data_IF_362770991944
#
_entry.id   IF_362770991944
#
_cell.length_a   1.000
_cell.length_b   1.000
_cell.length_c   1.000
_cell.angle_alpha   90.00
_cell.angle_beta   90.00
_cell.angle_gamma   90.00
#
_symmetry.space_group_name_H-M   'P 1'
#
loop_
_entity.id
_entity.type
_entity.pdbx_description
1 polymer ?
#
# COMPACT_ATOMS: atom_id res chain seq x y z
N UNK A 1 -40.34 -23.91 24.75
CA UNK A 1 -39.31 -24.97 24.31
C UNK A 1 -38.02 -23.34 23.94
N UNK A 2 -37.25 -23.59 25.40
CA UNK A 2 -36.26 -22.64 25.42
C UNK A 2 -35.13 -22.79 24.80
N UNK A 3 -34.41 -22.06 23.68
CA UNK A 3 -32.96 -22.43 22.81
C UNK A 3 -32.18 -21.74 24.04
N UNK A 4 -31.17 -22.71 24.41
CA UNK A 4 -30.51 -21.97 24.95
C UNK A 4 -29.07 -20.75 24.33
N UNK A 5 -29.05 -20.16 24.58
CA UNK A 5 -28.02 -18.54 23.99
C UNK A 5 -26.23 -19.35 24.85
N UNK A 6 -25.67 -20.04 23.76
CA UNK A 6 -24.34 -19.65 23.92
C UNK A 6 -23.40 -18.04 24.53
N UNK A 7 -23.27 -18.17 25.48
CA UNK A 7 -22.36 -16.87 25.87
C UNK A 7 -21.13 -16.75 25.03
N UNK A 8 -20.24 -16.00 24.59
CA UNK A 8 -18.87 -15.87 24.55
C UNK A 8 -17.90 -16.16 25.43
N UNK A 9 -18.31 -15.84 26.36
CA UNK A 9 -17.92 -16.92 27.89
C UNK A 9 -17.61 -18.35 27.80
N UNK A 10 -18.57 -18.94 27.53
CA UNK A 10 -19.09 -20.64 27.64
C UNK A 10 -18.09 -21.31 26.06
N UNK A 11 -17.70 -20.71 25.15
CA UNK A 11 -16.92 -20.90 24.39
C UNK A 11 -15.65 -21.32 24.44
N UNK A 12 -14.98 -19.58 25.69
CA UNK A 12 -13.66 -20.22 26.47
C UNK A 12 -13.35 -20.87 27.43
N UNK A 13 -14.51 -21.78 27.72
CA UNK A 13 -14.36 -22.97 28.90
C UNK A 13 -14.34 -24.06 28.40
N UNK A 14 -14.65 -24.28 26.91
CA UNK A 14 -14.64 -26.01 26.29
C UNK A 14 -13.32 -26.01 25.74
N UNK A 15 -12.05 -25.47 25.43
CA UNK A 15 -10.95 -25.16 24.92
C UNK A 15 -9.75 -25.62 25.68
N UNK A 16 -10.46 -26.36 27.26
CA UNK A 16 -8.76 -25.99 28.10
C UNK A 16 -8.80 -27.82 28.50
N UNK A 17 -9.69 -28.29 27.87
CA UNK A 17 -9.60 -29.73 28.79
C UNK A 17 -9.41 -31.26 27.61
N UNK A 18 -9.01 -30.45 26.84
CA UNK A 18 -8.42 -31.45 25.89
C UNK A 18 -7.20 -30.94 25.11
N UNK A 19 -5.67 -31.96 25.39
CA UNK A 19 -4.49 -31.53 25.12
C UNK A 19 -4.27 -31.83 23.14
N UNK A 20 -5.07 -31.23 22.88
CA UNK A 20 -4.95 -30.89 21.06
C UNK A 20 -4.21 -29.70 21.08
N UNK A 21 -2.97 -29.88 20.73
CA UNK A 21 -2.31 -28.87 20.19
C UNK A 21 -3.20 -28.27 19.22
N UNK A 22 -3.29 -27.19 19.63
CA UNK A 22 -4.21 -26.09 18.68
C UNK A 22 -3.19 -25.32 17.36
N UNK A 23 -3.15 -26.31 16.11
CA UNK A 23 -2.88 -26.05 15.37
C UNK A 23 -3.97 -24.59 15.15
N UNK A 24 -2.81 -23.45 15.63
CA UNK A 24 -3.49 -21.91 14.92
C UNK A 24 -3.86 -22.36 13.61
N UNK A 25 -5.03 -22.44 13.29
CA UNK A 25 -5.54 -21.99 11.64
C UNK A 25 -4.95 -21.07 11.32
N UNK A 26 -3.97 -21.43 10.38
CA UNK A 26 -3.75 -20.28 9.64
C UNK A 26 -4.70 -19.53 8.89
N UNK A 27 -5.22 -18.12 9.39
CA UNK A 27 -6.14 -17.29 9.02
C UNK A 27 -5.95 -17.33 7.59
N UNK A 28 -4.69 -17.51 6.60
CA UNK A 28 -4.82 -17.96 5.44
C UNK A 28 -5.38 -19.51 5.02
N UNK A 29 -6.57 -20.15 5.46
CA UNK A 29 -7.32 -21.04 4.85
C UNK A 29 -7.49 -20.28 4.01
N UNK A 30 -7.28 -20.66 2.72
CA UNK A 30 -8.00 -20.08 1.27
C UNK A 30 -9.43 -20.33 1.42
N UNK A 31 -10.31 -19.24 2.08
CA UNK A 31 -11.43 -19.59 2.47
C UNK A 31 -11.82 -18.05 1.13
N UNK A 32 -11.66 -18.59 -0.09
CA UNK A 32 -12.73 -17.20 -0.86
C UNK A 32 -12.37 -15.93 -0.84
N UNK A 33 -11.17 -15.77 -0.67
CA UNK A 33 -10.63 -14.76 -1.73
C UNK A 33 -9.97 -15.65 -3.13
N UNK A 34 -11.25 -15.35 -3.81
CA UNK A 34 -11.50 -16.27 -5.52
C UNK A 34 -9.98 -15.04 -6.03
N UNK A 35 -9.05 -15.23 -5.93
CA UNK A 35 -8.04 -14.11 -6.49
C UNK A 35 -7.04 -13.53 -5.90
N UNK A 36 -6.51 -14.10 -4.60
CA UNK A 36 -5.15 -13.90 -4.43
C UNK A 36 -3.90 -15.01 -4.71
N UNK A 37 -3.85 -15.01 -6.39
CA UNK A 37 -2.90 -15.45 -6.64
C UNK A 37 -1.33 -15.52 -6.47
N UNK A 38 -0.78 -14.51 -5.42
CA UNK A 38 0.02 -14.52 -5.71
C UNK A 38 0.45 -14.19 -3.69
N UNK A 39 0.11 -15.36 -3.62
CA UNK A 39 0.80 -15.26 -1.91
C UNK A 39 2.59 -15.95 -1.90
N UNK A 40 3.07 -15.07 -0.89
CA UNK A 40 4.52 -15.68 -0.71
C UNK A 40 4.74 -16.91 -0.43
N UNK A 41 5.26 -17.39 -1.42
CA UNK A 41 6.03 -19.06 -1.61
C UNK A 41 7.32 -18.66 -1.55
N UNK A 42 7.95 -19.61 -0.96
CA UNK A 42 9.59 -19.81 -1.06
C UNK A 42 10.25 -18.83 -0.39
N UNK A 43 11.73 -18.60 -0.20
CA UNK A 43 12.60 -17.70 0.06
C UNK A 43 12.71 -16.42 0.28
N UNK A 44 11.43 -15.33 -1.11
CA UNK A 44 11.79 -14.26 -1.53
C UNK A 44 10.13 -13.69 -1.21
N UNK A 45 9.53 -12.58 -1.32
CA UNK A 45 8.76 -11.83 -1.25
C UNK A 45 9.21 -10.92 -2.19
N UNK A 46 7.98 -10.40 -4.11
CA UNK A 46 8.70 -9.59 -4.91
C UNK A 46 7.47 -8.05 -4.32
N UNK A 47 8.27 -7.42 -4.76
CA UNK A 47 7.13 -6.69 -4.85
C UNK A 47 7.69 -5.34 -5.85
N UNK A 48 6.37 -4.88 -6.34
CA UNK A 48 6.20 -3.40 -7.93
C UNK A 48 6.41 -2.52 -7.20
N UNK A 49 6.90 -2.24 -7.83
CA UNK A 49 7.55 -0.35 -8.37
C UNK A 49 6.89 -0.01 -9.37
N UNK A 50 5.59 0.73 -9.60
CA UNK A 50 4.94 1.19 -10.21
C UNK A 50 4.93 2.62 -10.64
N UNK A 51 6.36 3.12 -10.96
CA UNK A 51 6.03 4.99 -11.45
C UNK A 51 6.63 5.55 -12.66
N UNK A 52 6.04 6.63 -12.74
CA UNK A 52 6.68 7.16 -14.36
C UNK A 52 8.34 7.48 -14.45
N UNK A 53 8.62 6.21 -15.19
CA UNK A 53 10.45 6.48 -15.37
C UNK A 53 10.40 7.14 -16.82
N UNK A 54 9.44 7.71 -17.83
CA UNK A 54 9.29 8.74 -19.06
C UNK A 54 7.67 9.65 -18.38
N UNK A 55 7.70 10.46 -19.74
CA UNK A 55 6.75 11.51 -19.31
C UNK A 55 6.42 12.82 -18.58
N UNK A 56 5.71 13.27 -18.12
CA UNK A 56 5.74 14.46 -17.23
C UNK A 56 6.36 14.49 -15.98
N UNK A 57 6.12 13.50 -15.21
CA UNK A 57 6.14 12.93 -13.68
C UNK A 57 7.61 11.87 -13.71
N UNK A 58 8.74 12.30 -15.00
CA UNK A 58 9.67 11.19 -14.96
C UNK A 58 10.62 11.46 -13.54
N UNK A 59 10.80 12.80 -13.35
CA UNK A 59 11.83 13.48 -12.46
C UNK A 59 11.46 12.91 -11.12
N UNK A 60 10.15 13.08 -10.52
CA UNK A 60 9.37 12.66 -9.51
C UNK A 60 9.68 11.02 -9.63
N UNK A 61 9.39 10.52 -10.45
CA UNK A 61 9.39 8.39 -10.56
C UNK A 61 10.53 8.43 -10.45
N UNK A 62 11.57 9.36 -10.72
CA UNK A 62 13.48 8.85 -10.61
C UNK A 62 13.26 8.48 -8.95
N UNK A 63 13.27 9.87 -8.31
CA UNK A 63 13.26 10.14 -6.89
C UNK A 63 12.26 9.07 -5.82
N UNK A 64 11.34 8.60 -6.41
CA UNK A 64 10.23 7.71 -6.05
C UNK A 64 11.17 6.51 -6.06
N UNK A 65 11.09 5.92 -6.71
CA UNK A 65 12.27 4.62 -7.68
C UNK A 65 13.60 4.48 -6.26
N UNK A 66 14.42 5.43 -6.51
CA UNK A 66 15.62 5.84 -5.62
C UNK A 66 15.10 5.14 -4.14
N UNK A 67 14.37 6.00 -3.74
CA UNK A 67 13.59 5.78 -1.95
C UNK A 67 13.04 4.19 -1.64
N UNK A 68 12.57 3.73 -3.08
CA UNK A 68 11.98 2.47 -2.81
C UNK A 68 13.11 1.49 -2.85
N UNK A 69 14.08 1.84 -3.47
CA UNK A 69 15.41 1.03 -3.77
C UNK A 69 16.45 0.25 -2.24
N UNK A 70 16.03 1.73 -1.85
CA UNK A 70 17.00 1.86 -0.92
C UNK A 70 16.29 1.33 0.43
N UNK A 71 14.63 1.60 0.66
CA UNK A 71 14.12 0.99 1.65
C UNK A 71 14.09 -0.40 1.43
N UNK A 72 14.28 -1.39 0.34
CA UNK A 72 14.74 -2.63 0.24
C UNK A 72 15.81 -3.53 0.37
N UNK A 73 16.92 -2.17 0.38
CA UNK A 73 18.16 -2.59 1.02
C UNK A 73 18.24 -2.45 2.42
N UNK A 74 17.61 -1.45 2.63
CA UNK A 74 17.56 -1.45 4.31
C UNK A 74 16.67 -2.82 4.89
N UNK A 75 15.64 -3.13 4.41
CA UNK A 75 14.91 -3.87 4.68
C UNK A 75 15.76 -5.50 4.80
N UNK A 76 16.48 -6.14 3.67
CA UNK A 76 17.00 -6.77 3.50
C UNK A 76 18.89 -6.70 4.22
N UNK A 77 18.79 -5.48 5.60
CA UNK A 77 19.59 -5.94 6.53
C UNK A 77 20.66 -4.62 5.62
N UNK A 78 21.02 -4.54 4.68
CA UNK A 78 22.27 -3.38 3.90
C UNK A 78 22.04 -1.81 4.69
N UNK A 79 23.28 -1.55 4.44
CA UNK A 79 23.44 -0.38 5.14
C UNK A 79 23.75 -0.23 6.65
N UNK A 80 24.31 -0.91 7.37
CA UNK A 80 24.25 -1.57 8.47
C UNK A 80 23.12 -1.36 9.28
N UNK A 81 22.08 -2.23 8.42
CA UNK A 81 20.75 -2.66 9.08
C UNK A 81 19.66 -1.32 9.09
N UNK A 82 20.71 0.15 8.48
CA UNK A 82 19.69 1.21 8.24
C UNK A 82 18.70 1.69 9.08
N UNK A 83 17.55 2.26 8.39
CA UNK A 83 16.40 2.85 9.34
C UNK A 83 16.22 1.99 10.00
N UNK A 84 15.61 0.53 9.51
CA UNK A 84 15.06 -0.27 10.43
C UNK A 84 15.66 -0.72 11.65
N UNK A 85 16.84 -0.49 12.32
CA UNK A 85 17.61 -0.66 13.42
C UNK A 85 17.08 0.47 14.63
N UNK A 86 16.47 1.59 14.07
CA UNK A 86 15.96 2.75 14.50
C UNK A 86 14.50 2.16 15.05
N UNK A 87 13.98 1.12 14.63
CA UNK A 87 12.11 1.05 14.82
C UNK A 87 12.27 -0.41 16.00
N UNK A 88 11.88 0.13 17.11
CA UNK A 88 11.67 -1.09 18.36
C UNK A 88 10.17 -1.33 17.97
N UNK A 89 10.09 -2.33 16.83
CA UNK A 89 8.70 -3.15 16.30
C UNK A 89 9.23 -4.57 16.66
N UNK A 90 8.85 -5.72 17.19
CA UNK A 90 9.09 -6.72 16.99
C UNK A 90 8.58 -7.31 15.66
N UNK A 91 7.69 -6.78 14.70
CA UNK A 91 7.26 -7.00 13.23
C UNK A 91 8.14 -6.45 12.24
N UNK A 92 9.09 -5.76 12.65
CA UNK A 92 10.27 -5.06 12.25
C UNK A 92 11.67 -5.91 12.55
N UNK A 93 12.10 -6.82 13.61
CA UNK A 93 12.95 -7.85 13.59
C UNK A 93 13.22 -8.65 12.79
N UNK A 94 14.66 -8.56 12.33
CA UNK A 94 15.46 -9.71 11.79
C UNK A 94 15.57 -9.12 10.44
N UNK A 95 15.31 -9.78 8.94
CA UNK A 95 15.35 -9.43 7.68
C UNK A 95 14.82 -9.83 6.84
N UNK A 96 14.55 -8.80 5.83
CA UNK A 96 13.34 -8.76 5.13
C UNK A 96 11.81 -8.49 5.54
N UNK A 97 10.97 -9.36 4.87
CA UNK A 97 9.56 -9.11 4.92
C UNK A 97 8.91 -10.66 5.54
N UNK A 98 8.54 -11.06 6.50
CA UNK A 98 7.64 -12.60 6.60
C UNK A 98 9.40 -13.45 7.02
N UNK A 99 10.09 -12.86 7.32
CA UNK A 99 11.42 -13.72 7.65
C UNK A 99 12.00 -13.80 6.10
N UNK A 100 11.62 -13.40 4.79
CA UNK A 100 12.10 -13.86 3.69
C UNK A 100 12.57 -12.31 3.01
N UNK A 101 13.97 -12.82 2.13
CA UNK A 101 14.70 -11.53 1.32
C UNK A 101 13.46 -10.97 0.15
N UNK A 102 13.40 -10.14 0.41
CA UNK A 102 12.74 -8.97 -0.60
C UNK A 102 13.56 -8.64 -1.64
N UNK A 103 12.58 -8.77 -2.62
CA UNK A 103 13.60 -8.54 -4.34
C UNK A 103 12.10 -7.52 -5.01
N UNK A 104 12.33 -6.85 -6.20
CA UNK A 104 11.47 -5.75 -6.04
C UNK A 104 11.82 -6.00 -7.92
N UNK A 105 10.68 -5.94 -8.79
CA UNK A 105 10.41 -5.28 -10.10
C UNK A 105 9.85 -4.17 -10.25
N UNK A 106 10.04 -3.16 -11.70
CA UNK A 106 9.85 -2.03 -11.91
C UNK A 106 9.09 -1.93 -13.19
N UNK A 107 8.43 -0.92 -12.90
CA UNK A 107 7.46 -0.76 -14.53
C UNK A 107 7.44 1.06 -14.49
N UNK A 108 7.32 1.09 -16.18
CA UNK A 108 6.91 2.60 -16.25
C UNK A 108 5.19 2.98 -16.41
N UNK A 109 5.48 3.84 -15.20
CA UNK A 109 3.77 4.25 -15.96
C UNK A 109 3.27 5.23 -16.77
N UNK A 110 4.39 5.88 -17.08
CA UNK A 110 4.52 6.88 -18.46
C UNK A 110 3.21 7.89 -17.85
N UNK A 111 2.76 8.49 -16.75
CA UNK A 111 1.88 8.56 -16.18
C UNK A 111 0.32 8.82 -16.70
N UNK A 112 0.45 7.75 -17.70
CA UNK A 112 -1.18 7.29 -18.20
C UNK A 112 -1.47 5.69 -17.42
N UNK A 113 -2.68 5.95 -17.55
CA UNK A 113 -3.77 4.48 -16.13
C UNK A 113 -3.58 3.57 -16.90
N UNK A 114 -3.60 3.15 -18.51
CA UNK A 114 -3.43 1.72 -19.34
C UNK A 114 -2.05 1.80 -19.39
N UNK A 115 -0.99 2.38 -19.59
CA UNK A 115 0.24 1.61 -19.14
C UNK A 115 0.94 1.54 -18.19
N UNK A 116 0.31 1.95 -17.19
CA UNK A 116 0.14 1.88 -15.69
C UNK A 116 -0.45 0.04 -15.24
N UNK A 117 -1.42 0.36 -16.18
CA UNK A 117 -2.15 -0.88 -15.34
C UNK A 117 -1.81 -1.96 -16.56
N UNK A 118 -1.25 -1.99 -17.28
CA UNK A 118 -0.57 -3.12 -18.14
C UNK A 118 0.73 -3.18 -17.36
N UNK A 119 1.70 -2.53 -17.37
CA UNK A 119 2.93 -2.39 -16.28
C UNK A 119 2.96 -3.61 -15.31
N UNK A 120 1.86 -3.11 -14.12
CA UNK A 120 1.26 -3.46 -13.36
C UNK A 120 1.05 -4.97 -13.26
N UNK A 121 -0.01 -5.38 -14.28
CA UNK A 121 -0.47 -6.68 -14.72
C UNK A 121 0.69 -7.58 -14.57
N UNK A 122 1.97 -7.06 -15.89
CA UNK A 122 2.98 -7.66 -16.20
C UNK A 122 3.48 -8.32 -14.43
N UNK A 123 3.87 -7.21 -13.45
CA UNK A 123 4.43 -7.67 -12.12
C UNK A 123 3.84 -8.41 -11.90
N UNK A 124 2.60 -8.67 -11.58
CA UNK A 124 1.67 -9.75 -10.86
C UNK A 124 1.48 -10.84 -11.74
N UNK A 125 0.93 -10.93 -12.69
CA UNK A 125 1.17 -12.57 -13.04
C UNK A 125 2.49 -13.07 -13.91
N UNK A 126 3.36 -12.20 -14.01
CA UNK A 126 4.84 -12.70 -14.21
C UNK A 126 5.62 -12.85 -13.32
N UNK A 127 5.59 -11.90 -12.05
CA UNK A 127 6.84 -11.76 -11.26
C UNK A 127 6.26 -12.33 -10.14
N UNK A 128 5.17 -12.43 -9.88
CA UNK A 128 4.59 -12.69 -8.39
C UNK A 128 4.28 -11.69 -7.35
N UNK A 129 4.55 -10.16 -8.03
CA UNK A 129 4.25 -8.93 -7.03
C UNK A 129 3.20 -9.19 -6.40
N UNK A 130 3.25 -8.79 -4.73
CA UNK A 130 2.34 -9.00 -3.50
C UNK A 130 1.99 -8.13 -3.41
N UNK A 131 2.51 -7.08 -3.78
CA UNK A 131 2.09 -5.47 -3.64
C UNK A 131 2.62 -4.65 -4.93
N UNK A 132 1.83 -3.36 -5.10
CA UNK A 132 2.34 -2.43 -6.20
C UNK A 132 2.42 -1.28 -5.26
N UNK A 133 3.35 -0.49 -5.34
CA UNK A 133 3.85 0.94 -4.99
C UNK A 133 4.08 1.57 -6.05
N UNK A 134 3.64 3.14 -5.90
CA UNK A 134 4.03 4.24 -7.02
C UNK A 134 2.39 4.64 -7.17
N UNK A 135 2.69 4.89 -8.41
CA UNK A 135 1.69 6.14 -9.29
C UNK A 135 1.28 7.06 -8.59
N UNK A 136 2.24 8.44 -8.79
CA UNK A 136 2.78 9.62 -8.56
C UNK A 136 1.28 10.40 -9.16
N UNK A 137 1.25 10.13 -10.55
CA UNK A 137 -0.16 10.80 -10.72
C UNK A 137 -1.82 9.48 -10.13
N UNK A 138 -2.61 10.90 -10.08
CA UNK A 138 -3.93 10.25 -8.97
C UNK A 138 -4.82 9.33 -9.77
N UNK A 139 -4.58 9.62 -10.92
CA UNK A 139 -5.48 8.64 -12.18
C UNK A 139 -4.94 7.21 -12.25
N UNK A 140 -3.62 7.21 -12.52
CA UNK A 140 -2.87 6.25 -12.33
C UNK A 140 -3.11 5.35 -11.25
N UNK A 141 -3.13 5.92 -9.98
CA UNK A 141 -3.44 5.64 -8.72
C UNK A 141 -4.59 4.73 -8.55
N UNK A 142 -5.52 5.16 -8.94
CA UNK A 142 -7.06 4.78 -9.01
C UNK A 142 -7.12 3.22 -9.97
N UNK A 143 -6.36 3.62 -10.80
CA UNK A 143 -6.56 2.37 -11.85
C UNK A 143 -5.70 1.61 -11.80
N UNK A 144 -4.64 1.36 -10.94
CA UNK A 144 -3.87 0.42 -10.56
C UNK A 144 -4.57 0.03 -9.19
N UNK A 145 -5.11 0.73 -8.59
CA UNK A 145 -5.48 0.51 -7.39
C UNK A 145 -6.59 -0.36 -7.75
N UNK A 146 -7.47 -0.40 -8.61
CA UNK A 146 -8.25 -0.92 -8.78
C UNK A 146 -8.21 -2.62 -9.53
N UNK A 147 -7.04 -2.92 -10.40
CA UNK A 147 -6.51 -4.19 -10.64
C UNK A 147 -5.80 -4.85 -9.64
N UNK A 148 -5.12 -3.96 -8.59
CA UNK A 148 -5.19 -4.64 -7.58
C UNK A 148 -5.50 -5.28 -6.71
N UNK A 149 -6.78 -4.55 -6.69
CA UNK A 149 -8.09 -5.28 -5.73
C UNK A 149 -8.61 -6.56 -6.48
N UNK A 150 -8.55 -6.65 -7.80
CA UNK A 150 -9.12 -7.67 -8.90
C UNK A 150 -8.00 -9.01 -8.66
N UNK A 151 -7.03 -8.48 -8.49
CA UNK A 151 -6.15 -9.79 -8.24
C UNK A 151 -5.56 -9.97 -7.00
N UNK A 152 -6.18 -9.52 -5.83
CA UNK A 152 -6.26 -10.12 -4.15
C UNK A 152 -4.64 -9.26 -3.78
N UNK A 153 -4.07 -8.27 -4.60
CA UNK A 153 -2.98 -7.86 -3.43
C UNK A 153 -2.94 -6.55 -3.04
N UNK A 154 -2.05 -6.12 -2.64
CA UNK A 154 -1.89 -5.10 -2.09
C UNK A 154 -1.53 -3.88 -2.93
N UNK A 155 -2.48 -2.43 -2.94
CA UNK A 155 -1.99 -1.41 -3.51
C UNK A 155 -1.46 -0.47 -2.70
N UNK A 156 -0.08 0.46 -2.53
CA UNK A 156 0.47 1.34 -1.74
C UNK A 156 0.36 2.70 -2.33
N UNK A 157 -0.62 3.38 -2.55
CA UNK A 157 -0.34 5.03 -3.11
C UNK A 157 0.78 5.31 -2.92
N UNK A 158 1.79 5.75 -3.43
CA UNK A 158 2.81 6.95 -3.33
C UNK A 158 2.23 8.23 -3.58
N UNK A 159 3.10 8.91 -4.39
CA UNK A 159 3.00 10.40 -4.31
C UNK A 159 2.05 11.24 -4.81
N UNK A 160 0.58 10.14 -4.63
CA UNK A 160 -0.97 10.68 -5.15
C UNK A 160 -1.59 11.53 -3.78
N UNK A 161 -1.62 12.60 -4.57
CA UNK A 161 -2.54 13.64 -3.25
C UNK A 161 -4.06 13.12 -3.26
N UNK A 162 -4.67 12.82 -4.83
CA UNK A 162 -6.16 12.60 -4.34
C UNK A 162 -6.89 12.39 -3.34
N UNK A 163 -8.03 13.34 -2.95
CA UNK A 163 -8.38 12.35 -1.84
C UNK A 163 -9.38 11.23 -2.23
N UNK A 164 -9.91 11.12 -3.41
CA UNK A 164 -10.80 10.01 -4.15
C UNK A 164 -10.05 8.74 -3.98
N UNK A 165 -8.60 8.76 -3.80
CA UNK A 165 -7.84 7.42 -3.53
C UNK A 165 -8.24 6.41 -2.26
N UNK A 166 -8.31 7.02 -1.34
CA UNK A 166 -8.78 6.69 -0.05
C UNK A 166 -10.00 6.68 0.27
N UNK A 167 -10.85 7.49 -0.44
CA UNK A 167 -12.36 7.82 -0.23
C UNK A 167 -13.40 7.31 -1.26
N UNK A 168 -13.45 8.17 -2.21
CA UNK A 168 -15.05 7.25 -3.17
C UNK A 168 -14.23 6.40 -4.03
N UNK A 169 -13.19 6.20 -4.51
CA UNK A 169 -12.85 5.24 -4.77
C UNK A 169 -11.65 3.99 -4.54
N UNK A 170 -11.96 4.76 -3.09
CA UNK A 170 -10.99 3.39 -2.06
C UNK A 170 -11.60 1.83 -2.80
N UNK A 171 -10.41 0.90 -2.69
CA UNK A 171 -10.30 -0.42 -2.37
C UNK A 171 -10.11 -1.01 -1.02
N UNK A 172 -10.15 -2.02 -0.88
CA UNK A 172 -9.62 -2.91 0.42
C UNK A 172 -8.74 -3.52 0.60
N UNK A 173 -7.65 -3.60 -0.38
CA UNK A 173 -6.35 -3.50 -0.74
C UNK A 173 -5.65 -2.42 -1.03
N UNK A 174 -6.44 -1.37 -0.93
CA UNK A 174 -5.78 0.09 -0.91
C UNK A 174 -5.73 0.51 0.10
N UNK A 175 -4.34 1.01 0.05
CA UNK A 175 -3.78 1.68 1.21
C UNK A 175 -2.81 3.27 0.40
N UNK A 176 -2.59 4.36 1.45
CA UNK A 176 -1.83 5.41 1.31
C UNK A 176 -0.61 5.96 2.36
N UNK A 177 0.12 6.03 1.85
CA UNK A 177 1.40 6.36 3.21
C UNK A 177 1.60 8.14 3.41
N UNK A 178 0.90 8.56 2.37
CA UNK A 178 1.55 10.15 1.66
C UNK A 178 -0.22 11.26 1.99
N UNK A 179 0.29 12.41 2.13
CA UNK A 179 -0.89 13.21 2.42
C UNK A 179 -1.81 13.53 1.19
N UNK A 180 -2.92 13.90 1.42
CA UNK A 180 -3.95 13.73 0.75
C UNK A 180 -4.00 15.36 0.53
N UNK A 181 -5.33 16.15 -0.59
CA UNK A 181 -5.39 17.56 -0.98
C UNK A 181 -5.97 17.97 0.13
N UNK A 182 -6.87 17.50 0.80
CA UNK A 182 -7.68 17.74 1.68
C UNK A 182 -6.92 18.40 3.03
N UNK A 183 -5.74 17.80 3.41
CA UNK A 183 -4.57 17.89 4.63
C UNK A 183 -3.93 18.35 4.52
N UNK A 184 -3.07 19.04 2.69
CA UNK A 184 -2.29 19.67 2.45
C UNK A 184 -3.28 21.44 2.74
N UNK A 185 -4.86 21.82 2.31
CA UNK A 185 -5.38 22.48 2.43
C UNK A 185 -5.82 22.90 4.03
N UNK A 186 -5.68 21.94 4.91
CA UNK A 186 -6.08 21.99 6.04
C UNK A 186 -4.84 22.32 6.95
N UNK A 187 -4.16 22.55 6.46
CA UNK A 187 -2.71 22.27 6.92
C UNK A 187 -2.10 24.10 6.75
N UNK A 188 -2.67 24.11 5.61
CA UNK A 188 -2.09 25.75 4.85
C UNK A 188 -3.38 27.13 5.04
N UNK A 189 -4.34 26.41 5.40
CA UNK A 189 -5.46 27.27 5.88
C UNK A 189 -5.42 28.48 6.97
N UNK A 190 -5.26 27.91 8.42
CA UNK A 190 -4.80 28.44 9.01
C UNK A 190 -3.41 29.45 8.95
N UNK A 191 -2.67 29.17 8.26
CA UNK A 191 -1.19 30.00 7.92
C UNK A 191 -1.34 31.17 7.04
N UNK A 192 -2.72 30.95 5.94
CA UNK A 192 -2.79 31.98 5.13
C UNK A 192 -4.05 32.78 5.97
N UNK A 193 -4.69 32.36 6.90
CA UNK A 193 -5.82 33.23 7.70
C UNK A 193 -5.08 34.10 8.41
N UNK A 194 -3.81 33.61 9.73
CA UNK A 194 -2.92 34.14 9.97
C UNK A 194 -1.84 35.23 9.51
N UNK A 195 -1.69 34.83 8.41
CA UNK A 195 -0.73 35.91 7.70
C UNK A 195 -1.37 37.12 6.61
N UNK A 196 -2.40 36.66 6.42
CA UNK A 196 -3.28 37.42 5.26
C UNK A 196 -4.78 38.49 5.77
N UNK A 197 -5.39 37.53 6.63
CA UNK A 197 -6.91 37.76 7.69
C UNK A 197 -7.86 37.35 6.81
N UNK A 198 -8.95 37.35 7.25
CA UNK A 198 -10.11 36.65 6.32
C UNK A 198 -11.14 37.33 5.35
N UNK A 199 -10.74 38.78 5.33
CA UNK A 199 -11.43 39.90 4.20
C UNK A 199 -10.44 39.75 2.88
N UNK A 200 -9.88 39.04 2.29
CA UNK A 200 -8.79 38.98 1.18
C UNK A 200 -9.72 38.22 0.07
N UNK A 201 -9.89 38.61 -0.75
CA UNK A 201 -9.65 37.97 -2.26
C UNK A 201 -8.74 36.76 -2.61
N UNK A 202 -9.30 35.69 -2.97
CA UNK A 202 -8.14 34.72 -3.30
C UNK A 202 -8.40 34.47 -4.88
N UNK A 203 -7.30 34.26 -5.84
CA UNK A 203 -7.62 33.81 -7.27
C UNK A 203 -6.72 32.51 -6.91
N UNK A 204 -7.62 31.24 -7.66
CA UNK A 204 -7.10 29.89 -7.52
C UNK A 204 -7.11 29.64 -8.85
N UNK A 205 -5.37 28.92 -9.20
CA UNK A 205 -5.57 28.21 -9.94
C UNK A 205 -4.99 27.36 -10.04
N UNK A 206 -5.83 26.18 -10.85
CA UNK A 206 -6.12 25.01 -10.63
C UNK A 206 -6.80 24.15 -11.74
N UNK A 207 -5.49 23.14 -11.87
CA UNK A 207 -5.24 22.10 -13.01
C UNK A 207 -6.67 21.60 -13.28
N UNK A 208 -6.86 21.32 -14.35
CA UNK A 208 -7.74 20.67 -14.88
C UNK A 208 -7.45 18.82 -14.68
N UNK A 209 -7.19 18.56 -13.58
CA UNK A 209 -6.75 17.18 -12.66
C UNK A 209 -7.90 16.38 -11.73
N UNK A 210 -7.34 15.29 -11.54
CA UNK A 210 -8.03 14.03 -10.32
C UNK A 210 -8.06 14.31 -9.05
N UNK A 211 -6.76 15.51 -8.69
CA UNK A 211 -6.45 16.05 -7.37
C UNK A 211 -6.56 17.29 -6.65
#
# INVERSE_FOLDING_TARGET
MHKPTISRRGVLKIGTAAGATLAIPTILSAGSHAGFTNAPAGSTVTLGFNVPQTGPYADEGADELRAYKLAVEHLNGGGDGGMMNTFSSQALEGSGILGKKVEYVTGDTQTKPDAARASARSMIEKDGAIMITGGSSSGVAVAVQSLCQEAGIIFMAGLTHSNDTTGKDKKANGFRHFFNSYMSGAALAPILASNYGNDRKAYHLTADYNW
#
